data_IF_251035364535
#
_entry.id   IF_251035364535
#
_cell.length_a   1.000
_cell.length_b   1.000
_cell.length_c   1.000
_cell.angle_alpha   90.00
_cell.angle_beta   90.00
_cell.angle_gamma   90.00
#
_symmetry.space_group_name_H-M   'P 1'
#
loop_
_entity.id
_entity.type
_entity.pdbx_description
1 polymer ?
#
# COMPACT_ATOMS: atom_id res chain seq x y z
N UNK A 1 -19.50 -10.11 9.23
CA UNK A 1 -18.42 -10.57 7.89
C UNK A 1 -16.99 -11.31 8.30
N UNK A 2 -16.58 -11.12 9.15
CA UNK A 2 -14.88 -12.07 10.05
C UNK A 2 -15.59 -12.80 10.31
N UNK A 3 -17.05 -13.56 10.80
CA UNK A 3 -17.69 -14.84 11.16
C UNK A 3 -18.07 -15.74 10.50
N UNK A 4 -18.43 -14.99 8.82
CA UNK A 4 -19.13 -15.66 7.94
C UNK A 4 -17.76 -16.45 6.99
N UNK A 5 -16.80 -15.51 6.78
CA UNK A 5 -15.15 -15.65 6.35
C UNK A 5 -14.81 -17.43 7.09
N UNK A 6 -15.10 -16.99 8.29
CA UNK A 6 -14.89 -18.29 9.49
C UNK A 6 -15.20 -19.76 8.76
N UNK A 7 -16.67 -19.77 7.96
CA UNK A 7 -17.34 -21.11 7.47
C UNK A 7 -16.19 -21.78 6.48
N UNK A 8 -15.77 -22.91 6.54
CA UNK A 8 -14.57 -23.17 5.58
C UNK A 8 -15.62 -23.68 4.42
N UNK A 9 -16.52 -23.91 3.72
CA UNK A 9 -17.15 -23.54 2.60
C UNK A 9 -17.40 -22.27 1.77
N UNK A 10 -17.91 -21.51 2.57
CA UNK A 10 -17.90 -19.96 2.02
C UNK A 10 -16.64 -19.59 2.10
N UNK A 11 -15.43 -19.68 2.59
CA UNK A 11 -13.80 -19.67 2.62
C UNK A 11 -13.49 -20.18 0.87
N UNK A 12 -14.00 -21.48 0.90
CA UNK A 12 -13.94 -21.56 -0.66
C UNK A 12 -14.15 -21.16 -1.88
N UNK A 13 -15.65 -21.08 -1.65
CA UNK A 13 -16.57 -20.28 -2.60
C UNK A 13 -15.51 -18.96 -2.36
N UNK A 14 -15.23 -18.44 -1.78
CA UNK A 14 -14.68 -17.21 -1.89
C UNK A 14 -13.57 -17.32 -2.53
N UNK A 15 -12.91 -18.15 -2.09
CA UNK A 15 -11.36 -18.40 -2.90
C UNK A 15 -11.51 -18.94 -4.37
N UNK A 16 -12.12 -19.72 -4.78
CA UNK A 16 -12.67 -20.00 -6.19
C UNK A 16 -13.11 -18.67 -7.08
N UNK A 17 -14.05 -17.99 -6.75
CA UNK A 17 -14.55 -16.60 -7.02
C UNK A 17 -13.54 -15.34 -7.24
N UNK A 18 -12.82 -15.06 -5.99
CA UNK A 18 -11.93 -13.80 -5.85
C UNK A 18 -11.13 -14.30 -6.26
N UNK A 19 -10.07 -15.16 -5.79
CA UNK A 19 -8.71 -15.51 -5.58
C UNK A 19 -8.94 -16.34 -6.94
N UNK A 20 -9.15 -17.50 -7.50
CA UNK A 20 -8.99 -18.03 -8.76
C UNK A 20 -9.45 -17.21 -10.12
N UNK A 21 -10.60 -16.22 -9.93
CA UNK A 21 -11.22 -15.61 -11.55
C UNK A 21 -10.82 -14.55 -11.23
N UNK A 22 -11.33 -13.93 -10.54
CA UNK A 22 -11.37 -12.28 -10.31
C UNK A 22 -9.67 -11.94 -10.36
N UNK A 23 -8.88 -12.45 -9.57
CA UNK A 23 -7.54 -11.86 -9.84
C UNK A 23 -6.61 -12.00 -10.78
N UNK A 24 -7.23 -13.54 -11.60
CA UNK A 24 -6.64 -13.68 -13.11
C UNK A 24 -7.73 -12.70 -14.14
N UNK A 25 -8.82 -12.21 -14.08
CA UNK A 25 -9.29 -11.15 -14.88
C UNK A 25 -8.70 -9.88 -14.36
N UNK A 26 -8.69 -9.48 -13.24
CA UNK A 26 -7.66 -8.28 -12.83
C UNK A 26 -6.03 -8.33 -13.39
N UNK A 27 -5.66 -9.07 -13.00
CA UNK A 27 -3.90 -9.49 -13.91
C UNK A 27 -4.27 -9.23 -15.13
N UNK A 28 -4.85 -9.73 -16.07
CA UNK A 28 -5.23 -9.57 -17.48
C UNK A 28 -5.53 -8.43 -18.04
N UNK A 29 -6.28 -7.79 -17.40
CA UNK A 29 -6.97 -6.32 -17.10
C UNK A 29 -5.85 -5.42 -17.18
N UNK A 30 -5.00 -5.49 -16.18
CA UNK A 30 -3.99 -4.31 -15.53
C UNK A 30 -2.72 -4.73 -16.87
N UNK A 31 -2.28 -5.82 -17.47
CA UNK A 31 -1.66 -5.98 -18.16
C UNK A 31 -2.25 -5.61 -20.04
N UNK A 32 -3.26 -5.50 -19.94
CA UNK A 32 -3.52 -4.67 -21.45
C UNK A 32 -3.33 -3.52 -22.05
N UNK A 33 -2.50 -2.60 -21.52
CA UNK A 33 -2.14 -1.38 -22.08
C UNK A 33 -0.64 -1.81 -22.88
N UNK A 34 -0.13 -3.21 -22.50
CA UNK A 34 0.86 -3.73 -23.56
C UNK A 34 0.35 -4.19 -24.70
N UNK A 35 -0.78 -4.78 -24.82
CA UNK A 35 -1.40 -5.46 -25.67
C UNK A 35 -1.49 -4.80 -26.47
N UNK A 36 -2.38 -3.38 -26.17
CA UNK A 36 -2.89 -2.37 -26.95
C UNK A 36 -1.45 -1.68 -27.95
N UNK A 37 -0.79 -1.28 -27.15
CA UNK A 37 0.75 -0.86 -27.72
C UNK A 37 0.95 -1.82 -28.70
N UNK A 38 1.37 -2.78 -28.48
CA UNK A 38 1.65 -3.61 -29.24
C UNK A 38 0.89 -3.87 -30.77
N UNK A 39 -0.38 -4.24 -30.37
CA UNK A 39 -1.71 -4.12 -31.72
C UNK A 39 -1.99 -3.26 -32.17
N UNK A 40 -1.42 -1.63 -31.71
CA UNK A 40 -1.79 -0.32 -32.31
C UNK A 40 -0.26 -0.04 -33.41
N UNK A 41 1.28 -0.49 -32.75
CA UNK A 41 2.16 -0.65 -33.86
C UNK A 41 2.52 -2.02 -34.72
N UNK A 42 1.38 -3.05 -34.38
CA UNK A 42 2.29 -3.85 -35.37
C UNK A 42 0.53 -3.86 -36.30
N UNK A 43 -0.40 -3.73 -36.23
CA UNK A 43 -1.73 -3.98 -36.72
C UNK A 43 -2.73 -3.10 -36.78
N UNK A 44 -3.40 -2.82 -37.89
CA UNK A 44 -4.49 -1.53 -38.08
C UNK A 44 -5.74 -2.08 -37.68
N UNK A 45 -5.33 -2.43 -36.45
CA UNK A 45 -6.77 -3.07 -35.57
C UNK A 45 -7.81 -1.98 -35.39
N UNK A 46 -7.24 -0.73 -34.79
CA UNK A 46 -7.67 0.32 -34.21
C UNK A 46 -7.39 1.67 -34.81
N UNK A 47 -6.50 1.60 -36.33
CA UNK A 47 -6.62 2.41 -37.24
C UNK A 47 -7.84 3.83 -38.06
N UNK A 48 -8.96 3.97 -37.72
CA UNK A 48 -10.03 4.46 -38.21
C UNK A 48 -9.09 6.05 -38.94
N UNK A 49 -8.34 6.55 -38.55
CA UNK A 49 -7.45 7.47 -39.04
C UNK A 49 -5.92 7.18 -38.77
N UNK A 50 -5.10 6.72 -39.65
CA UNK A 50 -3.29 6.76 -39.14
C UNK A 50 -2.82 7.94 -39.40
N UNK A 51 -3.00 9.33 -38.31
CA UNK A 51 -1.98 10.01 -38.05
C UNK A 51 -0.70 8.96 -38.01
N UNK A 52 0.36 9.07 -39.26
CA UNK A 52 1.70 8.59 -38.66
C UNK A 52 2.34 9.38 -37.27
N UNK A 53 2.08 8.65 -35.96
CA UNK A 53 2.18 9.17 -34.64
C UNK A 53 3.56 9.06 -34.84
N UNK A 54 4.76 10.09 -33.89
CA UNK A 54 6.18 9.75 -34.48
C UNK A 54 6.56 8.33 -33.22
N UNK A 55 7.43 7.19 -33.90
CA UNK A 55 7.61 5.93 -33.00
C UNK A 55 8.36 6.36 -31.53
N UNK A 56 8.19 7.26 -31.22
CA UNK A 56 8.75 7.84 -29.66
C UNK A 56 7.75 9.45 -29.12
N UNK A 57 7.34 8.70 -28.63
CA UNK A 57 6.34 9.82 -28.02
C UNK A 57 6.83 10.47 -26.62
N UNK A 58 6.15 11.89 -26.32
CA UNK A 58 6.68 12.16 -24.56
C UNK A 58 6.03 11.70 -23.80
N UNK A 59 4.63 11.49 -24.00
CA UNK A 59 4.03 10.60 -23.03
C UNK A 59 4.90 9.04 -22.55
N UNK A 60 5.78 8.40 -23.67
CA UNK A 60 6.51 7.80 -23.33
C UNK A 60 7.49 7.90 -22.14
N UNK A 61 8.25 8.47 -22.27
CA UNK A 61 9.02 9.49 -21.80
C UNK A 61 8.19 9.72 -20.11
N UNK A 62 7.52 10.67 -19.98
CA UNK A 62 6.81 10.50 -18.57
C UNK A 62 5.90 9.48 -18.23
N UNK A 63 5.73 8.83 -18.75
CA UNK A 63 5.25 7.13 -18.43
C UNK A 63 6.18 6.21 -17.57
N UNK A 64 7.55 6.82 -18.56
CA UNK A 64 8.40 5.96 -17.69
C UNK A 64 9.06 6.60 -16.02
N UNK A 65 9.25 7.47 -16.22
CA UNK A 65 9.64 8.43 -15.47
C UNK A 65 8.61 8.39 -14.15
N UNK A 66 7.44 8.04 -14.53
CA UNK A 66 6.18 8.00 -13.60
C UNK A 66 6.05 6.48 -12.63
N UNK A 67 6.51 5.43 -13.75
CA UNK A 67 6.24 4.23 -13.40
C UNK A 67 7.42 3.93 -12.45
N UNK A 68 9.02 4.40 -12.95
CA UNK A 68 9.95 4.20 -11.79
C UNK A 68 9.61 5.09 -10.41
N UNK A 69 9.21 6.09 -10.66
CA UNK A 69 9.21 7.00 -8.91
C UNK A 69 8.54 6.37 -8.38
N UNK A 70 7.32 5.13 -8.92
CA UNK A 70 6.43 5.26 -8.17
C UNK A 70 6.70 3.84 -7.59
N UNK A 71 7.20 3.25 -8.58
CA UNK A 71 8.13 1.75 -7.80
C UNK A 71 9.08 1.83 -6.85
N UNK A 72 9.83 3.02 -7.29
CA UNK A 72 10.95 3.20 -6.22
C UNK A 72 10.14 3.39 -4.80
N UNK A 73 9.14 4.64 -4.73
CA UNK A 73 7.91 4.91 -3.50
C UNK A 73 7.52 3.75 -3.01
N UNK A 74 6.58 2.98 -3.56
CA UNK A 74 6.57 1.48 -3.24
C UNK A 74 7.94 0.49 -2.57
N UNK A 75 8.68 0.55 -2.79
CA UNK A 75 9.71 -0.10 -2.08
C UNK A 75 10.34 0.49 -1.05
N UNK A 76 10.31 1.83 -0.49
CA UNK A 76 10.66 2.42 0.50
C UNK A 76 9.63 2.07 1.71
N UNK A 77 7.97 1.94 0.87
CA UNK A 77 7.17 1.71 1.55
C UNK A 77 7.32 0.10 2.30
N UNK A 78 7.74 -0.42 1.84
CA UNK A 78 7.43 -1.77 1.30
C UNK A 78 8.49 -2.17 2.61
N UNK A 79 9.58 -1.77 2.24
CA UNK A 79 10.94 -2.08 3.20
C UNK A 79 10.64 -1.10 4.42
N UNK A 80 9.72 -0.21 4.45
CA UNK A 80 9.97 0.40 5.76
C UNK A 80 8.45 -0.90 6.72
N UNK A 81 7.32 -0.40 6.19
CA UNK A 81 6.50 -1.99 6.24
C UNK A 81 7.38 -3.02 6.89
N UNK A 82 8.02 -3.57 6.20
CA UNK A 82 8.84 -5.31 6.71
C UNK A 82 9.41 -5.05 7.48
N UNK A 83 10.39 -3.74 7.67
CA UNK A 83 11.04 -3.66 8.89
C UNK A 83 10.36 -3.43 10.34
N UNK A 84 9.43 -2.88 10.12
CA UNK A 84 8.49 -2.56 11.60
C UNK A 84 7.90 -4.17 12.01
N UNK A 85 7.33 -4.83 10.80
CA UNK A 85 6.88 -6.05 11.18
C UNK A 85 8.04 -7.06 11.89
N UNK A 86 9.10 -6.88 11.15
CA UNK A 86 10.23 -7.88 11.27
C UNK A 86 10.37 -7.53 12.91
N UNK A 87 10.32 -6.32 13.40
CA UNK A 87 10.86 -5.88 15.07
C UNK A 87 10.37 -6.19 15.63
N UNK A 88 8.33 -6.12 15.47
CA UNK A 88 6.93 -6.14 16.02
C UNK A 88 7.31 -7.97 16.68
N UNK A 89 7.28 -8.68 15.74
CA UNK A 89 7.12 -10.53 15.54
C UNK A 89 8.55 -10.51 16.59
N UNK A 90 9.78 -9.96 15.89
CA UNK A 90 10.89 -9.87 17.55
C UNK A 90 11.07 -10.02 18.84
N UNK A 91 10.20 -8.50 18.98
CA UNK A 91 9.69 -8.00 20.34
C UNK A 91 8.22 -9.07 21.20
N UNK A 92 7.97 -9.36 20.52
CA UNK A 92 6.87 -10.73 20.75
C UNK A 92 7.72 -12.15 21.21
N UNK A 93 8.34 -12.33 20.66
CA UNK A 93 8.87 -14.11 20.89
C UNK A 93 10.08 -13.75 22.52
N UNK A 94 10.49 -12.10 22.26
CA UNK A 94 10.65 -11.87 23.88
C UNK A 94 10.04 -11.78 25.13
N UNK A 95 9.17 -10.85 24.64
CA UNK A 95 7.78 -11.08 25.56
C UNK A 95 7.68 -12.69 25.71
N UNK A 96 7.33 -13.75 25.54
CA UNK A 96 7.06 -14.66 25.33
C UNK A 96 7.85 -15.85 26.02
N UNK A 97 9.63 -15.61 25.80
CA UNK A 97 10.34 -15.83 26.53
C UNK A 97 10.71 -15.68 27.69
N UNK A 98 10.40 -14.10 28.10
CA UNK A 98 10.28 -13.25 29.54
C UNK A 98 9.28 -14.18 29.98
N UNK A 99 7.95 -13.94 29.85
CA UNK A 99 6.78 -14.76 30.19
C UNK A 99 7.10 -16.29 30.75
N UNK A 100 7.89 -17.15 30.08
CA UNK A 100 8.23 -18.31 30.63
C UNK A 100 9.22 -18.08 31.42
N UNK A 101 10.28 -17.36 31.10
CA UNK A 101 11.17 -17.81 32.50
C UNK A 101 10.94 -16.83 34.05
N UNK A 102 10.00 -15.89 33.87
CA UNK A 102 9.04 -15.53 35.01
C UNK A 102 8.12 -16.58 35.08
N UNK A 103 7.41 -17.48 34.59
CA UNK A 103 6.95 -18.23 35.12
C UNK A 103 7.71 -19.39 35.69
N UNK A 104 8.77 -20.09 35.23
CA UNK A 104 9.17 -20.74 35.35
C UNK A 104 10.27 -20.33 37.08
N UNK A 105 10.88 -19.37 36.75
CA UNK A 105 11.60 -18.15 38.03
C UNK A 105 10.17 -18.52 38.96
N UNK A 106 9.44 -18.05 39.21
CA UNK A 106 7.66 -18.39 39.85
C UNK A 106 7.66 -19.44 40.83
N UNK A 107 7.71 -20.43 39.88
CA UNK A 107 7.95 -21.95 40.74
C UNK A 107 9.79 -22.49 40.71
N UNK A 108 10.16 -21.77 40.98
CA UNK A 108 11.73 -21.82 41.65
C UNK A 108 11.53 -20.72 42.90
N UNK A 109 11.28 -19.32 43.21
CA UNK A 109 11.11 -18.81 43.81
C UNK A 109 9.67 -18.32 44.68
N UNK A 110 9.32 -19.27 45.77
CA UNK A 110 9.06 -18.55 46.71
C UNK A 110 9.44 -18.06 47.99
N UNK A 111 10.81 -18.02 47.71
CA UNK A 111 11.92 -17.49 48.22
C UNK A 111 12.62 -16.23 47.63
N UNK A 112 12.38 -15.30 48.62
CA UNK A 112 12.94 -13.75 48.67
C UNK A 112 12.70 -12.94 47.38
N UNK A 113 12.68 -12.18 47.79
CA UNK A 113 11.40 -10.59 47.46
C UNK A 113 12.46 -9.43 46.61
N UNK A 114 12.08 -8.76 46.28
CA UNK A 114 12.53 -7.12 46.53
C UNK A 114 13.49 -6.35 45.24
N UNK A 115 13.03 -5.40 45.03
CA UNK A 115 14.40 -4.24 44.52
C UNK A 115 14.93 -3.93 43.01
N UNK A 116 14.61 -3.43 42.31
CA UNK A 116 15.10 -2.27 42.13
C UNK A 116 14.18 -1.39 40.42
N UNK A 117 14.63 -0.60 40.25
CA UNK A 117 13.55 0.38 39.22
C UNK A 117 15.22 1.13 38.94
N UNK A 118 14.45 1.79 37.93
CA UNK A 118 14.96 3.14 36.95
C UNK A 118 15.79 2.62 35.78
N UNK A 119 16.04 3.52 34.61
CA UNK A 119 15.59 4.59 34.55
C UNK A 119 14.76 5.10 32.81
N UNK A 120 14.34 6.29 33.19
CA UNK A 120 13.98 6.76 31.66
C UNK A 120 15.37 7.02 30.61
N UNK A 121 14.81 6.89 29.45
CA UNK A 121 15.64 7.56 27.84
C UNK A 121 14.74 8.33 27.17
N UNK A 122 14.67 9.57 27.53
CA UNK A 122 13.26 10.54 26.64
C UNK A 122 13.93 10.84 25.01
N UNK A 123 14.87 10.01 24.22
CA UNK A 123 15.06 9.79 22.70
C UNK A 123 14.28 8.99 22.21
N UNK A 124 13.78 8.25 23.09
CA UNK A 124 12.92 6.78 22.17
C UNK A 124 11.54 6.50 22.23
N UNK A 125 11.14 7.85 22.50
CA UNK A 125 9.65 7.94 22.48
C UNK A 125 8.47 7.53 21.64
N UNK A 126 9.39 8.43 20.16
CA UNK A 126 8.57 7.85 19.13
C UNK A 126 8.48 6.84 17.97
N UNK A 127 9.77 6.03 18.42
CA UNK A 127 9.92 4.42 18.01
C UNK A 127 9.19 3.67 19.48
N UNK A 128 9.33 3.82 20.44
CA UNK A 128 8.85 3.08 21.34
C UNK A 128 7.15 3.08 20.93
N UNK A 129 6.66 4.26 21.28
CA UNK A 129 5.15 4.58 21.40
C UNK A 129 4.33 3.80 19.89
N UNK A 130 5.24 3.46 18.38
CA UNK A 130 4.67 3.15 17.19
C UNK A 130 4.76 1.43 18.13
N UNK A 131 5.13 0.78 18.54
CA UNK A 131 5.61 -0.70 18.47
C UNK A 131 4.54 -1.05 19.83
N UNK A 132 4.28 0.25 20.58
CA UNK A 132 3.37 -0.47 21.79
C UNK A 132 2.21 -0.06 21.57
N UNK A 133 1.46 1.11 20.19
CA UNK A 133 0.56 1.49 19.59
C UNK A 133 0.23 -0.11 18.66
N UNK A 134 1.25 -0.60 18.16
CA UNK A 134 1.22 -1.72 17.55
C UNK A 134 1.07 -1.80 15.91
N UNK A 135 1.09 -0.28 15.23
CA UNK A 135 1.21 -0.30 14.51
C UNK A 135 2.12 1.08 13.29
N UNK A 136 2.75 0.91 12.37
CA UNK A 136 3.61 1.69 11.89
C UNK A 136 2.99 3.09 11.69
N UNK A 137 3.34 4.26 12.36
CA UNK A 137 2.94 5.62 12.10
C UNK A 137 4.01 6.84 11.34
N UNK A 138 5.52 6.20 11.34
CA UNK A 138 6.59 6.97 10.89
C UNK A 138 6.92 6.74 9.17
N UNK A 139 7.84 8.09 9.13
CA UNK A 139 8.40 7.89 7.39
C UNK A 139 6.75 8.11 6.71
N UNK A 140 6.63 7.16 5.32
CA UNK A 140 5.90 6.98 4.31
C UNK A 140 4.47 7.13 5.04
N UNK A 141 4.25 6.05 5.87
CA UNK A 141 3.09 6.24 6.72
C UNK A 141 2.37 7.32 7.18
N UNK A 142 3.12 8.18 7.45
CA UNK A 142 2.96 9.23 8.25
C UNK A 142 2.29 10.75 7.68
N UNK A 143 2.45 10.32 6.17
CA UNK A 143 1.48 10.90 5.05
C UNK A 143 0.43 10.32 4.28
N UNK A 144 0.94 9.21 4.04
CA UNK A 144 -0.17 8.05 4.17
C UNK A 144 -0.97 6.85 5.01
N UNK A 145 -1.81 6.75 4.81
CA UNK A 145 -2.14 5.52 5.93
C UNK A 145 -1.62 3.92 5.52
N UNK A 146 -1.36 3.83 3.73
CA UNK A 146 -1.13 2.78 3.09
C UNK A 146 -0.22 3.49 1.44
N UNK A 147 0.77 3.67 1.63
CA UNK A 147 2.00 4.34 0.71
C UNK A 147 1.88 3.45 0.02
N UNK A 148 2.35 2.12 0.30
CA UNK A 148 2.87 1.05 -1.03
C UNK A 148 1.24 0.86 -1.96
N UNK A 149 -0.23 1.07 -1.23
CA UNK A 149 -1.11 0.66 -2.27
C UNK A 149 -1.79 1.96 -2.66
N UNK A 150 -1.11 3.06 -2.57
CA UNK A 150 -1.23 4.35 -3.27
C UNK A 150 -0.29 4.17 -4.28
N UNK A 151 1.48 4.00 -4.04
CA UNK A 151 1.91 3.57 -4.68
C UNK A 151 1.45 2.56 -6.36
N UNK A 152 1.52 1.14 -6.01
CA UNK A 152 1.14 0.43 -6.61
C UNK A 152 -0.49 1.27 -7.88
N UNK A 153 -1.51 1.63 -7.34
CA UNK A 153 -2.55 1.88 -8.14
C UNK A 153 -1.76 3.21 -8.82
N UNK A 154 -0.88 4.14 -8.83
CA UNK A 154 -0.61 5.10 -9.44
C UNK A 154 0.63 4.45 -10.71
N UNK A 155 1.31 3.19 -9.99
CA UNK A 155 1.99 2.24 -11.30
C UNK A 155 1.03 2.20 -12.46
N UNK A 156 0.49 1.34 -12.17
CA UNK A 156 -1.00 1.05 -13.04
C UNK A 156 -1.39 2.36 -13.74
N UNK A 157 -2.38 3.21 -13.16
CA UNK A 157 -2.30 4.35 -13.36
C UNK A 157 -1.64 5.00 -14.74
N UNK A 158 -0.27 5.26 -14.15
CA UNK A 158 0.69 5.50 -15.38
C UNK A 158 1.42 4.42 -15.98
N UNK A 159 0.90 3.66 -16.07
CA UNK A 159 1.57 2.33 -16.87
C UNK A 159 0.27 2.83 -18.23
N UNK A 160 -0.79 3.12 -18.01
CA UNK A 160 -1.79 2.82 -18.79
C UNK A 160 -1.16 4.36 -19.63
N UNK A 161 -0.38 5.60 -19.71
CA UNK A 161 -0.22 6.16 -20.40
C UNK A 161 0.31 5.83 -21.48
N UNK A 162 1.19 4.80 -21.37
CA UNK A 162 1.38 4.12 -22.97
C UNK A 162 0.52 3.35 -23.72
N UNK A 163 -0.71 2.83 -23.59
CA UNK A 163 -1.32 2.97 -24.16
C UNK A 163 -1.96 3.91 -24.96
N UNK A 164 -2.05 5.37 -24.39
CA UNK A 164 -2.66 6.48 -24.58
C UNK A 164 -2.10 7.02 -25.72
N UNK A 165 -0.21 7.24 -24.94
CA UNK A 165 0.10 7.32 -26.26
C UNK A 165 0.75 6.70 -27.72
N UNK A 166 0.05 5.40 -27.64
CA UNK A 166 -0.16 4.60 -28.60
C UNK A 166 -1.24 4.90 -29.30
N UNK A 167 -1.94 5.16 -28.76
CA UNK A 167 -3.71 5.31 -29.28
C UNK A 167 -4.10 6.82 -30.14
N UNK A 168 -3.02 8.02 -29.96
CA UNK A 168 -2.70 8.91 -30.76
C UNK A 168 -4.45 10.10 -30.29
N UNK A 169 -5.37 9.41 -29.46
CA UNK A 169 -5.91 10.45 -29.09
C UNK A 169 -7.74 10.12 -29.21
N UNK A 170 -7.53 9.93 -31.17
CA UNK A 170 -8.61 9.47 -31.93
C UNK A 170 -9.48 8.00 -32.18
N UNK A 171 -8.33 7.06 -31.62
CA UNK A 171 -9.24 5.60 -30.81
C UNK A 171 -9.20 5.35 -29.90
N UNK A 172 -9.70 6.09 -29.39
CA UNK A 172 -10.20 5.90 -27.41
C UNK A 172 -11.42 4.92 -27.55
N UNK A 173 -12.76 4.61 -28.61
CA UNK A 173 -13.09 3.31 -28.70
C UNK A 173 -13.06 2.26 -28.73
N UNK A 174 -12.12 1.99 -29.62
CA UNK A 174 -11.76 0.77 -29.79
C UNK A 174 -11.01 0.09 -28.81
N UNK A 175 -10.03 0.81 -28.13
CA UNK A 175 -9.63 0.33 -26.80
C UNK A 175 -10.12 0.68 -25.36
N UNK A 176 -10.90 1.21 -25.87
CA UNK A 176 -12.07 1.75 -24.45
C UNK A 176 -12.02 0.53 -22.98
N UNK A 177 -12.20 -0.28 -23.49
CA UNK A 177 -12.27 -1.77 -22.25
C UNK A 177 -10.93 -2.16 -21.84
N UNK A 178 -10.54 -2.18 -22.51
CA UNK A 178 -8.68 -1.97 -22.32
C UNK A 178 -7.97 -1.17 -21.34
N UNK A 179 -8.41 -0.26 -21.96
CA UNK A 179 -7.71 0.65 -21.16
C UNK A 179 -8.21 1.30 -20.11
N UNK A 180 -9.27 0.87 -19.75
CA UNK A 180 -10.40 1.68 -18.82
C UNK A 180 -10.43 0.98 -17.58
N UNK A 181 -10.75 -0.47 -18.24
CA UNK A 181 -11.22 -1.23 -17.02
C UNK A 181 -10.31 -2.09 -16.30
N UNK A 182 -8.99 -1.71 -16.70
CA UNK A 182 -7.88 -2.43 -15.57
C UNK A 182 -7.76 -1.65 -14.37
N UNK A 183 -6.90 -0.58 -14.59
CA UNK A 183 -6.85 0.33 -13.51
C UNK A 183 -7.95 1.00 -12.75
N UNK A 184 -9.52 0.79 -13.36
CA UNK A 184 -10.35 0.95 -12.52
C UNK A 184 -10.32 0.17 -11.46
N UNK A 185 -10.79 -0.88 -12.49
CA UNK A 185 -11.32 -2.34 -11.38
C UNK A 185 -10.04 -2.55 -10.48
N UNK A 186 -8.45 -2.39 -10.71
CA UNK A 186 -7.89 -2.27 -9.37
C UNK A 186 -7.95 -0.87 -8.47
N UNK A 187 -8.13 -0.15 -9.06
CA UNK A 187 -8.62 1.15 -7.94
C UNK A 187 -9.75 0.78 -7.07
N UNK A 188 -10.34 0.41 -7.53
CA UNK A 188 -11.95 -0.24 -6.99
C UNK A 188 -11.52 -1.49 -6.39
N UNK A 189 -10.57 -2.45 -6.61
CA UNK A 189 -10.29 -2.85 -5.54
C UNK A 189 -9.35 -2.92 -4.67
N UNK A 190 -8.60 -1.85 -4.41
CA UNK A 190 -7.98 -1.33 -3.25
C UNK A 190 -8.94 -0.33 -2.37
N UNK A 191 -10.03 0.44 -3.15
CA UNK A 191 -11.00 1.12 -2.13
C UNK A 191 -11.52 -0.02 -1.37
N UNK A 192 -12.02 -0.72 -1.76
CA UNK A 192 -13.05 -2.22 -0.79
C UNK A 192 -11.50 -2.88 0.16
N UNK A 193 -10.94 -3.27 -0.12
CA UNK A 193 -9.52 -4.04 0.34
C UNK A 193 -9.05 -3.01 1.18
N UNK A 194 -9.06 -1.59 1.20
CA UNK A 194 -8.17 -0.92 2.23
C UNK A 194 -10.02 -0.27 2.98
N UNK A 195 -10.87 -0.13 2.84
CA UNK A 195 -11.90 0.34 3.98
C UNK A 195 -12.16 -1.59 4.38
N UNK A 196 -11.52 -2.27 4.12
CA UNK A 196 -11.87 -3.71 4.90
C UNK A 196 -11.22 -3.83 5.71
N UNK A 197 -9.44 -3.61 5.48
CA UNK A 197 -8.19 -4.10 6.30
C UNK A 197 -8.45 -2.87 7.08
N UNK A 198 -8.89 -1.52 7.33
CA UNK A 198 -8.90 -1.08 7.86
C UNK A 198 -10.01 -1.32 9.08
N UNK A 199 -11.50 -1.30 8.59
CA UNK A 199 -12.12 -2.32 10.02
C UNK A 199 -11.70 -2.97 10.74
N UNK A 200 -10.74 -3.73 10.48
CA UNK A 200 -10.20 -5.11 11.16
C UNK A 200 -8.75 -4.49 11.93
N UNK A 201 -8.23 -3.33 11.25
CA UNK A 201 -7.05 -2.48 12.12
C UNK A 201 -7.92 -1.94 13.36
N UNK A 202 -8.76 -1.47 13.12
CA UNK A 202 -9.85 -0.83 14.30
C UNK A 202 -9.83 -1.12 14.90
N UNK A 203 -10.43 -2.56 14.55
CA UNK A 203 -10.80 -4.12 16.31
C UNK A 203 -9.93 -4.03 16.74
N UNK A 204 -8.64 -4.54 16.06
CA UNK A 204 -7.29 -4.98 16.95
C UNK A 204 -6.76 -3.72 17.92
N UNK A 205 -7.02 -2.58 17.35
CA UNK A 205 -5.84 -1.19 17.88
C UNK A 205 -7.09 -0.24 18.11
N UNK A 206 -7.17 -0.30 19.24
CA UNK A 206 -8.62 1.17 19.60
C UNK A 206 -7.65 3.06 19.18
N UNK A 207 -6.59 2.79 19.80
CA UNK A 207 -5.77 4.06 19.10
C UNK A 207 -5.62 4.22 17.76
N UNK A 208 -6.04 3.42 16.80
CA UNK A 208 -5.72 3.30 15.67
C UNK A 208 -6.98 4.67 14.92
N UNK A 209 -8.30 3.69 15.80
CA UNK A 209 -9.32 5.01 15.09
C UNK A 209 -8.94 6.36 15.33
N UNK A 210 -8.82 6.56 17.21
CA UNK A 210 -9.14 7.75 17.50
C UNK A 210 -8.33 8.51 17.29
N UNK A 211 -6.87 8.12 16.81
CA UNK A 211 -5.46 9.49 16.82
C UNK A 211 -5.09 9.40 14.61
N UNK A 212 -4.84 8.36 14.58
CA UNK A 212 -4.30 8.06 13.05
C UNK A 212 -4.74 8.32 11.80
N UNK A 213 -5.83 7.65 11.85
CA UNK A 213 -7.31 7.94 11.07
C UNK A 213 -7.38 9.32 10.19
N UNK A 214 -7.40 10.07 12.01
CA UNK A 214 -8.22 11.70 11.47
C UNK A 214 -7.04 12.42 10.88
N UNK A 215 -6.05 12.02 11.20
CA UNK A 215 -4.83 13.06 10.58
C UNK A 215 -4.36 12.29 9.32
N UNK A 216 -4.08 11.15 9.22
CA UNK A 216 -3.46 10.72 8.03
C UNK A 216 -4.83 10.29 7.00
N UNK A 217 -4.88 10.76 6.03
CA UNK A 217 -5.62 10.08 4.40
C UNK A 217 -4.92 8.38 3.88
N UNK A 218 -6.47 7.98 3.92
CA UNK A 218 -5.79 6.64 3.06
C UNK A 218 -5.21 6.44 2.03
N UNK A 219 -5.42 7.04 1.21
CA UNK A 219 -4.02 6.74 -0.13
C UNK A 219 -3.77 8.20 -0.74
N UNK A 220 -4.69 9.36 -0.77
CA UNK A 220 -4.18 10.06 -1.53
C UNK A 220 -3.65 11.42 0.14
N UNK A 221 -2.41 12.38 -0.56
CA UNK A 221 -2.14 12.93 0.54
C UNK A 221 -2.86 14.16 0.26
N UNK A 222 -2.77 14.68 1.61
CA UNK A 222 -3.39 16.23 1.26
C UNK A 222 -2.18 17.29 1.27
N UNK A 223 -2.18 17.79 0.31
CA UNK A 223 -0.60 17.89 -0.71
C UNK A 223 -0.36 18.98 -0.05
N UNK A 224 -1.79 19.92 -0.05
CA UNK A 224 -1.32 21.55 0.78
C UNK A 224 -0.79 21.60 2.07
N UNK A 225 -1.19 20.11 3.15
CA UNK A 225 -0.24 19.68 4.48
C UNK A 225 0.85 19.61 4.22
N UNK A 226 1.21 18.95 3.48
CA UNK A 226 2.63 18.42 3.09
C UNK A 226 3.14 19.58 2.87
N UNK A 227 2.76 20.21 1.64
CA UNK A 227 3.81 21.70 1.28
C UNK A 227 3.90 22.63 2.60
N UNK A 228 2.69 23.37 2.97
CA UNK A 228 2.75 23.34 4.60
C UNK A 228 3.65 22.77 5.44
N UNK A 229 3.98 21.49 5.69
CA UNK A 229 4.94 21.13 6.55
C UNK A 229 6.10 21.03 6.19
N UNK A 230 6.66 21.40 5.18
CA UNK A 230 7.92 21.07 4.56
C UNK A 230 8.55 22.63 4.13
N UNK A 231 7.55 23.51 4.57
CA UNK A 231 7.94 24.93 4.59
C UNK A 231 8.19 25.58 6.17
N UNK A 232 7.16 24.92 6.97
CA UNK A 232 7.60 25.15 7.90
C UNK A 232 8.40 24.59 8.78
N UNK A 233 9.27 23.32 8.23
CA UNK A 233 10.26 22.79 8.68
C UNK A 233 11.39 23.44 8.02
N UNK A 234 11.39 23.75 6.76
CA UNK A 234 13.03 25.04 6.32
C UNK A 234 12.93 26.25 7.17
N UNK A 235 12.10 26.65 7.31
CA UNK A 235 12.10 27.99 8.27
C UNK A 235 12.40 27.88 9.51
N UNK A 236 12.27 26.57 10.31
CA UNK A 236 12.96 26.56 11.93
C UNK A 236 14.12 25.77 11.69
N UNK A 237 14.95 25.79 10.55
CA UNK A 237 16.43 25.82 10.13
C UNK A 237 17.26 26.37 9.42
N UNK A 238 16.32 27.88 9.46
CA UNK A 238 17.15 29.22 9.16
C UNK A 238 16.89 29.86 10.36
#
# INVERSE_FOLDING_TARGET
LVSILKNPTVWVLFNIGFISIYQNILLWSIASPSLVAYTVATHDACATTRQQQPSFHLLDVVATILVLFFVYIESIADDQQYAFQTEKYRRRKLQAIQKQEEEDNKKTNEEYNNNESSPNDSSSSLVLDEYVDGFKQSGLFAIVRKPNYAAEQAIWISYYLYAVAAMGGNSFFCCWWSAILGWMNLVFLFQSSGWFTERITQQKYPKYKQHYMKHVPLYIPNVWKLIVSLWRNKSKQS
#
